data_IF_476702990398
#
_entry.id   IF_476702990398
#
_cell.length_a   1.000
_cell.length_b   1.000
_cell.length_c   1.000
_cell.angle_alpha   90.00
_cell.angle_beta   90.00
_cell.angle_gamma   90.00
#
_symmetry.space_group_name_H-M   'P 1'
#
loop_
_entity.id
_entity.type
_entity.pdbx_description
1 polymer ?
#
# COMPACT_ATOMS: atom_id res chain seq x y z
N UNK A 1 -11.14 -3.82 -28.99
CA UNK A 1 -9.97 -2.67 -29.45
C UNK A 1 -10.66 -1.08 -29.12
N UNK A 2 -11.91 -0.75 -29.99
CA UNK A 2 -12.42 0.72 -29.54
C UNK A 2 -12.90 1.06 -28.74
N UNK A 3 -13.89 -0.27 -28.47
CA UNK A 3 -15.19 -0.18 -27.38
C UNK A 3 -14.03 0.02 -26.02
N UNK A 4 -13.10 -1.08 -25.75
CA UNK A 4 -12.37 -1.00 -24.35
C UNK A 4 -11.93 0.40 -24.24
N UNK A 5 -11.28 1.02 -25.21
CA UNK A 5 -10.88 2.23 -25.26
C UNK A 5 -11.40 3.39 -25.06
N UNK A 6 -12.33 3.29 -25.44
CA UNK A 6 -13.69 4.00 -25.37
C UNK A 6 -14.06 4.11 -23.78
N UNK A 7 -14.40 2.82 -23.32
CA UNK A 7 -14.61 2.64 -21.82
C UNK A 7 -13.68 3.35 -20.91
N UNK A 8 -12.33 3.08 -21.15
CA UNK A 8 -11.66 3.55 -20.52
C UNK A 8 -11.22 5.32 -20.29
N UNK A 9 -11.71 5.69 -21.88
CA UNK A 9 -11.52 7.12 -21.34
C UNK A 9 -12.90 7.27 -21.08
N UNK A 10 -14.21 6.93 -20.95
CA UNK A 10 -15.13 7.69 -20.56
C UNK A 10 -14.92 7.75 -18.83
N UNK A 11 -14.40 6.62 -18.47
CA UNK A 11 -14.24 6.13 -17.25
C UNK A 11 -12.73 7.66 -16.66
N UNK A 12 -12.02 7.44 -17.39
CA UNK A 12 -10.88 8.79 -16.79
C UNK A 12 -11.74 9.48 -17.07
N UNK A 13 -12.19 10.33 -17.79
CA UNK A 13 -13.40 11.44 -17.78
C UNK A 13 -14.06 11.52 -16.55
N UNK A 14 -14.95 10.74 -16.19
CA UNK A 14 -15.83 10.84 -15.13
C UNK A 14 -15.04 11.35 -13.71
N UNK A 15 -13.97 10.53 -13.98
CA UNK A 15 -13.14 10.61 -12.28
C UNK A 15 -12.65 11.90 -12.37
N UNK A 16 -12.32 12.31 -13.71
CA UNK A 16 -11.66 13.60 -13.54
C UNK A 16 -12.49 14.96 -13.99
N UNK A 17 -13.82 14.88 -14.26
CA UNK A 17 -15.07 15.54 -13.68
C UNK A 17 -15.46 15.76 -12.51
N UNK A 18 -15.69 14.81 -11.76
CA UNK A 18 -15.98 14.42 -10.46
C UNK A 18 -14.69 15.26 -9.39
N UNK A 19 -13.72 15.17 -9.63
CA UNK A 19 -12.43 15.66 -9.25
C UNK A 19 -12.67 16.77 -9.58
N UNK A 20 -12.29 17.64 -10.41
CA UNK A 20 -12.68 19.26 -10.84
C UNK A 20 -14.09 20.18 -10.16
N UNK A 21 -14.99 19.04 -10.04
CA UNK A 21 -16.27 19.82 -9.51
C UNK A 21 -15.97 19.62 -8.18
N UNK A 22 -14.77 19.18 -7.09
CA UNK A 22 -15.06 20.00 -6.15
C UNK A 22 -13.75 20.89 -5.53
N UNK A 23 -12.96 20.56 -6.69
CA UNK A 23 -11.90 21.36 -6.53
C UNK A 23 -11.95 23.38 -7.06
N UNK A 24 -13.21 23.19 -7.71
CA UNK A 24 -14.20 24.38 -8.25
C UNK A 24 -14.95 25.20 -7.15
N UNK A 25 -15.24 24.33 -6.02
CA UNK A 25 -16.28 24.83 -4.92
C UNK A 25 -15.34 25.18 -3.72
N UNK A 26 -14.04 24.70 -3.56
CA UNK A 26 -13.50 24.83 -2.48
C UNK A 26 -12.25 25.42 -2.32
N UNK A 27 -12.54 26.29 -1.99
CA UNK A 27 -10.84 28.03 -1.65
C UNK A 27 -10.08 27.21 -0.74
N UNK A 28 -8.63 26.75 -1.67
CA UNK A 28 -7.83 25.96 -0.77
C UNK A 28 -6.87 26.87 -0.46
N UNK A 29 -6.63 27.28 0.93
CA UNK A 29 -5.69 28.54 0.95
C UNK A 29 -4.46 27.48 1.10
N UNK A 30 -2.99 27.67 0.63
CA UNK A 30 -1.59 27.06 1.07
C UNK A 30 -0.58 27.85 1.29
N UNK A 31 -0.81 27.50 2.67
CA UNK A 31 -0.26 27.99 4.01
C UNK A 31 0.75 27.15 4.58
N UNK A 32 1.61 26.33 4.82
CA UNK A 32 2.46 24.87 5.61
C UNK A 32 1.97 25.17 6.93
N UNK A 33 2.73 26.37 7.37
CA UNK A 33 2.57 26.84 8.98
C UNK A 33 1.37 27.05 9.49
N UNK A 34 0.25 27.02 8.82
CA UNK A 34 -1.14 27.15 9.00
C UNK A 34 -1.81 25.43 9.24
N UNK A 35 -1.98 25.05 10.66
CA UNK A 35 -2.05 23.39 10.30
C UNK A 35 -4.48 23.28 10.39
N UNK A 36 -4.66 24.73 10.23
CA UNK A 36 -5.69 24.66 9.79
C UNK A 36 -5.92 24.51 8.23
N UNK A 37 -5.30 25.15 7.64
CA UNK A 37 -4.93 25.38 6.11
C UNK A 37 -4.80 24.22 5.80
N UNK A 38 -3.44 23.24 6.59
CA UNK A 38 -3.11 21.81 6.40
C UNK A 38 -4.50 20.88 6.67
N UNK A 39 -4.98 21.03 7.43
CA UNK A 39 -5.88 20.13 7.92
C UNK A 39 -7.37 20.27 6.73
N UNK A 40 -7.82 21.46 6.47
CA UNK A 40 -8.50 21.69 5.29
C UNK A 40 -7.59 21.24 4.00
N UNK A 41 -7.40 21.56 3.32
CA UNK A 41 -6.48 20.97 2.14
C UNK A 41 -6.34 19.53 2.26
N UNK A 42 -6.13 18.92 3.66
CA UNK A 42 -5.98 16.99 3.61
C UNK A 42 -7.54 16.67 3.73
N UNK A 43 -8.38 17.33 4.27
CA UNK A 43 -10.39 17.31 4.13
C UNK A 43 -10.70 17.09 2.66
N UNK A 44 -10.01 18.70 1.88
CA UNK A 44 -10.51 18.42 0.56
C UNK A 44 -10.18 17.30 -0.52
N UNK A 45 -8.66 17.14 -0.42
CA UNK A 45 -8.28 15.66 -1.19
C UNK A 45 -8.82 14.45 -1.01
N UNK A 46 -8.88 14.63 0.45
CA UNK A 46 -9.91 13.23 0.62
C UNK A 46 -11.37 13.29 0.01
N UNK A 47 -12.06 14.27 0.56
CA UNK A 47 -13.36 14.56 -0.81
C UNK A 47 -13.11 14.06 -2.31
N UNK A 48 -12.03 14.62 -2.85
CA UNK A 48 -11.78 14.51 -4.19
C UNK A 48 -11.57 13.07 -4.33
N UNK A 49 -10.92 12.36 -3.73
CA UNK A 49 -10.35 10.76 -4.19
C UNK A 49 -11.84 10.66 -4.04
N UNK A 50 -12.75 10.47 -2.83
CA UNK A 50 -13.49 9.71 -2.91
C UNK A 50 -15.01 10.05 -3.58
N UNK A 51 -15.06 11.11 -3.84
CA UNK A 51 -15.92 11.48 -5.42
C UNK A 51 -15.51 10.98 -6.73
N UNK A 52 -14.52 10.90 -6.92
CA UNK A 52 -13.31 10.52 -7.97
C UNK A 52 -13.36 8.93 -7.92
N UNK A 53 -13.45 8.24 -7.29
CA UNK A 53 -13.45 6.70 -6.76
C UNK A 53 -11.81 6.22 -6.92
N UNK A 54 -11.30 7.21 -6.81
CA UNK A 54 -9.80 6.97 -6.30
C UNK A 54 -9.31 6.32 -4.93
N UNK A 55 -8.31 5.06 -5.37
CA UNK A 55 -7.55 4.96 -3.81
C UNK A 55 -6.92 5.94 -3.36
N UNK A 56 -7.58 5.46 -2.01
CA UNK A 56 -6.24 6.22 -1.27
C UNK A 56 -4.46 5.49 -1.67
N UNK A 57 -4.03 6.32 -0.68
CA UNK A 57 -2.41 5.72 -0.99
C UNK A 57 -2.27 4.36 0.08
N UNK A 58 -2.86 4.52 1.21
CA UNK A 58 -2.89 2.81 1.83
C UNK A 58 -3.58 2.27 1.20
N UNK A 59 -4.86 2.39 0.44
CA UNK A 59 -5.41 1.40 -0.73
C UNK A 59 -4.47 0.87 -1.51
N UNK A 60 -4.14 2.27 -2.50
CA UNK A 60 -2.43 1.48 -3.41
C UNK A 60 -1.89 0.66 -2.67
N UNK A 61 -1.31 1.09 -1.75
CA UNK A 61 -0.31 -0.09 -1.25
C UNK A 61 -0.90 -1.65 -1.04
N UNK A 62 -1.70 -1.32 0.05
CA UNK A 62 -2.43 -2.71 -0.31
C UNK A 62 -2.92 -3.69 -1.50
N UNK A 63 -3.50 -2.96 -2.48
CA UNK A 63 -3.88 -3.48 -3.83
C UNK A 63 -2.28 -4.14 -3.89
N UNK A 64 -1.17 -3.26 -4.17
CA UNK A 64 -0.31 -3.62 -4.90
C UNK A 64 0.50 -4.67 -3.94
N UNK A 65 0.53 -5.19 -2.78
CA UNK A 65 1.08 -6.07 -1.95
C UNK A 65 0.27 -6.96 -2.32
N UNK A 66 -1.43 -7.16 -2.50
CA UNK A 66 -2.07 -8.14 -2.66
C UNK A 66 -1.46 -9.01 -4.35
N UNK A 67 -1.96 -8.37 -4.87
CA UNK A 67 -1.92 -8.15 -6.64
C UNK A 67 -0.19 -8.91 -6.52
N UNK A 68 0.61 -8.55 -6.01
CA UNK A 68 2.31 -8.93 -6.37
C UNK A 68 2.23 -10.29 -5.27
N UNK A 69 1.57 -10.70 -4.42
CA UNK A 69 2.00 -11.74 -3.55
C UNK A 69 0.98 -12.30 -3.28
N UNK A 70 -0.34 -12.43 -3.89
CA UNK A 70 -1.40 -13.50 -3.87
C UNK A 70 -1.28 -14.75 -3.97
N UNK A 71 -0.18 -15.21 -5.33
CA UNK A 71 0.52 -16.54 -5.39
C UNK A 71 1.87 -17.07 -4.94
N UNK A 72 2.04 -16.01 -4.23
CA UNK A 72 3.35 -16.56 -2.95
C UNK A 72 3.44 -17.41 -1.59
N UNK A 73 3.34 -18.42 -1.83
CA UNK A 73 3.04 -19.50 -0.82
C UNK A 73 3.77 -19.50 0.77
N UNK A 74 4.91 -19.33 0.42
CA UNK A 74 5.88 -18.90 1.47
C UNK A 74 6.25 -17.58 2.34
N UNK A 75 7.18 -17.17 3.26
CA UNK A 75 7.22 -15.99 4.27
C UNK A 75 7.82 -15.77 3.44
N UNK A 76 9.11 -16.43 3.13
CA UNK A 76 10.54 -15.77 2.86
C UNK A 76 10.42 -14.99 1.54
N UNK A 77 9.82 -15.36 0.56
CA UNK A 77 9.58 -14.87 -0.90
C UNK A 77 8.60 -14.11 -0.68
N UNK A 78 7.49 -13.73 0.37
CA UNK A 78 6.91 -12.41 0.16
C UNK A 78 7.38 -11.49 1.07
N UNK A 79 8.72 -11.83 1.98
CA UNK A 79 9.11 -10.65 2.52
C UNK A 79 10.01 -10.06 1.60
N UNK A 80 10.79 -10.94 0.68
CA UNK A 80 11.49 -10.33 -0.29
C UNK A 80 10.76 -9.53 -1.63
N UNK A 81 9.65 -9.71 -1.67
CA UNK A 81 8.45 -9.33 -2.98
C UNK A 81 8.08 -8.08 -2.24
N UNK A 82 7.65 -7.39 -0.93
CA UNK A 82 7.59 -6.48 -0.15
C UNK A 82 8.71 -5.88 0.23
N UNK A 83 9.67 -5.78 0.02
CA UNK A 83 11.42 -5.04 0.46
C UNK A 83 11.17 -4.45 -1.21
N UNK A 84 11.05 -5.44 -2.19
CA UNK A 84 11.14 -5.21 -3.78
C UNK A 84 10.23 -4.03 -3.76
N UNK A 85 8.86 -3.89 -3.57
CA UNK A 85 7.95 -3.23 -3.49
C UNK A 85 8.38 -1.96 -2.80
N UNK A 86 8.87 -1.84 -1.66
CA UNK A 86 9.06 -0.74 -0.77
C UNK A 86 10.37 0.17 -1.68
N UNK A 87 11.66 -0.74 -2.04
CA UNK A 87 12.40 -0.16 -3.04
C UNK A 87 12.18 0.34 -4.06
N UNK A 88 11.07 0.11 -4.68
CA UNK A 88 10.81 0.71 -6.25
C UNK A 88 9.73 1.91 -5.94
N UNK A 89 9.48 2.02 -4.60
CA UNK A 89 8.34 3.59 -4.19
C UNK A 89 9.73 3.98 -3.44
N UNK A 90 10.79 4.22 -3.80
CA UNK A 90 12.07 4.65 -2.72
C UNK A 90 11.60 5.08 -1.39
N UNK A 91 11.26 4.10 -0.72
CA UNK A 91 11.36 3.91 1.07
C UNK A 91 12.37 3.25 1.40
N UNK A 92 12.92 3.83 2.57
CA UNK A 92 13.89 3.67 3.06
C UNK A 92 13.70 2.91 4.11
N UNK A 93 14.90 1.51 5.03
CA UNK A 93 14.45 0.94 5.59
C UNK A 93 15.44 1.71 6.87
N UNK A 94 15.24 3.14 7.36
CA UNK A 94 15.79 3.39 8.47
C UNK A 94 16.33 2.72 10.00
N UNK A 95 14.69 1.80 10.22
CA UNK A 95 15.00 1.49 11.34
C UNK A 95 15.03 -0.36 11.31
N UNK A 96 15.74 -0.96 10.24
CA UNK A 96 16.14 -2.35 10.00
C UNK A 96 15.00 -3.04 10.17
N UNK A 97 14.15 -3.00 9.63
CA UNK A 97 12.91 -3.80 9.69
C UNK A 97 12.78 -4.58 9.30
N UNK A 98 13.47 -4.51 7.96
CA UNK A 98 13.41 -5.81 7.19
C UNK A 98 14.92 -7.08 7.96
N UNK A 99 15.46 -6.37 8.00
CA UNK A 99 16.90 -7.56 9.05
C UNK A 99 16.31 -8.07 9.95
N UNK A 100 15.16 -7.14 10.14
CA UNK A 100 14.99 -8.25 12.13
C UNK A 100 13.84 -8.80 11.56
N UNK A 101 12.89 -8.70 10.37
CA UNK A 101 12.24 -9.65 9.84
C UNK A 101 12.76 -10.76 9.21
N UNK A 102 13.88 -10.58 8.35
CA UNK A 102 14.84 -11.84 7.66
C UNK A 102 14.86 -13.15 8.93
N UNK A 103 15.90 -11.82 9.70
CA UNK A 103 16.43 -13.06 11.38
C UNK A 103 15.77 -14.03 11.73
N UNK A 104 14.45 -13.31 12.05
CA UNK A 104 13.68 -13.71 12.57
C UNK A 104 12.83 -15.01 11.90
N UNK A 105 12.87 -14.74 10.41
CA UNK A 105 12.11 -15.95 9.93
C UNK A 105 13.23 -16.77 9.79
N UNK A 106 14.57 -16.77 9.59
CA UNK A 106 15.54 -17.33 9.58
C UNK A 106 16.11 -18.74 11.02
N UNK A 107 15.53 -18.34 12.01
CA UNK A 107 15.49 -18.83 12.98
C UNK A 107 14.37 -19.53 12.93
N UNK A 108 13.07 -19.05 12.52
CA UNK A 108 12.03 -20.60 12.34
C UNK A 108 11.95 -20.97 11.62
N UNK A 109 12.46 -21.09 10.27
CA UNK A 109 12.87 -21.94 9.48
C UNK A 109 13.74 -23.00 9.73
N UNK A 110 15.11 -22.37 10.68
CA UNK A 110 15.81 -23.46 10.88
C UNK A 110 15.38 -23.92 11.96
N UNK A 111 14.13 -23.85 12.70
CA UNK A 111 13.79 -24.94 13.99
C UNK A 111 12.56 -25.73 13.35
N UNK A 112 11.73 -25.28 12.01
CA UNK A 112 11.21 -26.30 11.28
C UNK A 112 12.01 -26.71 10.86
N UNK A 113 12.83 -26.71 10.33
CA UNK A 113 13.69 -27.65 9.04
C UNK A 113 12.81 -27.31 7.58
N UNK A 114 12.67 -26.19 7.79
CA UNK A 114 11.16 -26.26 6.12
C UNK A 114 11.27 -24.83 6.16
N UNK A 115 11.03 -24.40 5.22
CA UNK A 115 10.54 -23.13 4.32
C UNK A 115 9.15 -22.87 5.21
N UNK A 116 9.21 -21.66 6.12
CA UNK A 116 7.65 -21.24 6.43
C UNK A 116 6.30 -21.07 5.12
N UNK A 117 5.62 -21.74 5.40
CA UNK A 117 4.54 -21.21 4.51
C UNK A 117 3.55 -20.26 5.45
N UNK A 118 2.99 -19.50 4.24
CA UNK A 118 2.14 -18.34 4.49
C UNK A 118 0.90 -18.84 5.59
N UNK A 119 0.26 -20.13 4.96
CA UNK A 119 -1.08 -20.53 5.10
C UNK A 119 -0.55 -21.52 6.89
N UNK A 120 0.68 -21.31 7.38
CA UNK A 120 1.25 -22.71 8.27
C UNK A 120 0.83 -21.67 9.64
N UNK A 121 -0.14 -22.08 10.59
CA UNK A 121 -0.56 -20.92 11.45
C UNK A 121 0.07 -21.30 12.70
N UNK A 122 0.67 -22.49 12.86
CA UNK A 122 1.54 -22.67 13.32
C UNK A 122 3.05 -22.01 13.91
N UNK A 123 3.81 -22.42 12.24
CA UNK A 123 4.74 -21.73 12.14
C UNK A 123 4.59 -20.16 12.22
N UNK A 124 3.58 -19.60 11.78
CA UNK A 124 3.79 -17.97 11.81
C UNK A 124 3.34 -17.80 12.70
N UNK A 125 2.75 -18.33 14.18
CA UNK A 125 3.04 -18.27 15.51
C UNK A 125 4.33 -17.78 15.99
N UNK A 126 5.09 -19.07 15.95
CA UNK A 126 6.53 -19.06 16.01
C UNK A 126 7.10 -17.83 15.54
N UNK A 127 6.63 -17.42 14.40
CA UNK A 127 7.57 -16.40 14.06
C UNK A 127 7.04 -14.56 14.69
N UNK A 128 5.79 -14.55 14.61
CA UNK A 128 5.23 -13.91 15.42
C UNK A 128 5.91 -13.79 17.06
N UNK A 129 5.80 -14.60 17.81
CA UNK A 129 6.44 -14.89 19.23
C UNK A 129 8.33 -14.11 18.95
N UNK A 130 9.08 -14.25 17.97
CA UNK A 130 10.30 -13.49 17.98
C UNK A 130 9.86 -12.04 17.72
N UNK A 131 9.08 -11.25 17.96
CA UNK A 131 9.03 -9.81 18.13
C UNK A 131 7.77 -9.08 19.35
N UNK A 132 7.47 -10.69 20.30
CA UNK A 132 7.76 -9.90 21.78
C UNK A 132 8.36 -9.84 22.43
#
# INVERSE_FOLDING_TARGET
>A
GDEMLKNIFFEVKKKFEAAIGVLRKEKITIDPDDPAAVSHYAKVMKTVREKADLFSESQRIQYTIQTRTQRIPDARTYLETLKEIRIKRGLTDDLGAEAMMSDALDKVEKELKKPLMRNDKKGMALLLAEFE
#
